data_IF_611893242441
#
_entry.id   IF_611893242441
#
_cell.length_a   1.000
_cell.length_b   1.000
_cell.length_c   1.000
_cell.angle_alpha   90.00
_cell.angle_beta   90.00
_cell.angle_gamma   90.00
#
_symmetry.space_group_name_H-M   'P 1'
#
loop_
_entity.id
_entity.type
_entity.pdbx_description
1 polymer ?
#
# COMPACT_ATOMS: atom_id res chain seq x y z
N UNK A 1 -22.91 7.58 -23.67
CA UNK A 1 -22.61 6.19 -23.49
C UNK A 1 -23.52 6.30 -22.10
N UNK A 2 -24.27 5.07 -21.94
CA UNK A 2 -25.22 5.20 -20.53
C UNK A 2 -24.54 4.69 -19.60
N UNK A 3 -24.96 5.33 -18.60
CA UNK A 3 -24.85 4.44 -17.06
C UNK A 3 -24.28 3.22 -16.74
N UNK A 4 -24.77 2.17 -17.38
CA UNK A 4 -24.79 1.03 -17.45
C UNK A 4 -23.52 0.37 -18.16
N UNK A 5 -23.68 0.92 -19.15
CA UNK A 5 -21.98 0.80 -20.47
C UNK A 5 -21.22 0.96 -19.66
N UNK A 6 -20.86 2.50 -18.79
CA UNK A 6 -19.88 3.04 -18.55
C UNK A 6 -19.25 1.74 -16.98
N UNK A 7 -20.62 1.78 -16.37
CA UNK A 7 -20.19 1.32 -15.10
C UNK A 7 -19.65 -0.38 -15.71
N UNK A 8 -20.58 -0.80 -16.82
CA UNK A 8 -19.58 -2.51 -16.64
C UNK A 8 -18.21 -2.22 -17.20
N UNK A 9 -17.71 -1.23 -18.44
CA UNK A 9 -16.90 -1.02 -18.87
C UNK A 9 -15.55 -0.73 -17.42
N UNK A 10 -15.71 -0.02 -16.99
CA UNK A 10 -15.29 0.29 -15.70
C UNK A 10 -14.67 -1.06 -14.64
N UNK A 11 -16.13 -1.71 -14.75
CA UNK A 11 -15.76 -2.93 -13.98
C UNK A 11 -15.01 -4.35 -14.29
N UNK A 12 -15.11 -3.97 -15.98
CA UNK A 12 -14.42 -5.08 -16.65
C UNK A 12 -12.71 -4.94 -16.55
N UNK A 13 -12.54 -3.59 -16.36
CA UNK A 13 -11.30 -2.78 -16.62
C UNK A 13 -10.76 -3.08 -15.05
N UNK A 14 -11.15 -3.35 -14.16
CA UNK A 14 -10.40 -3.04 -12.59
C UNK A 14 -10.59 -4.63 -12.36
N UNK A 15 -11.75 -5.73 -12.77
CA UNK A 15 -12.50 -7.13 -12.50
C UNK A 15 -10.84 -7.26 -12.60
N UNK A 16 -10.54 -8.57 -11.49
CA UNK A 16 -9.11 -9.15 -11.66
C UNK A 16 -7.65 -8.59 -11.71
N UNK A 17 -7.83 -6.71 -11.52
CA UNK A 17 -6.48 -6.62 -11.03
C UNK A 17 -6.71 -6.15 -9.67
N UNK A 18 -8.00 -5.67 -9.02
CA UNK A 18 -8.05 -5.26 -7.84
C UNK A 18 -8.95 -6.08 -7.11
N UNK A 19 -9.20 -6.13 -5.70
CA UNK A 19 -9.99 -6.89 -4.99
C UNK A 19 -11.38 -6.99 -5.17
N UNK A 20 -12.20 -8.16 -5.26
CA UNK A 20 -14.01 -7.87 -5.78
C UNK A 20 -14.02 -6.68 -4.98
N UNK A 21 -14.18 -6.47 -3.40
CA UNK A 21 -14.80 -5.20 -3.00
C UNK A 21 -14.50 -4.29 -3.33
N UNK A 22 -13.25 -3.95 -3.98
CA UNK A 22 -12.80 -2.40 -4.10
C UNK A 22 -13.20 -2.61 -5.15
N UNK A 23 -13.44 -3.27 -6.25
CA UNK A 23 -14.13 -3.29 -7.79
C UNK A 23 -15.48 -2.65 -7.17
N UNK A 24 -16.31 -3.87 -6.64
CA UNK A 24 -17.71 -3.20 -6.17
C UNK A 24 -17.66 -1.37 -5.40
N UNK A 25 -16.97 -0.90 -4.51
CA UNK A 25 -16.49 0.44 -4.10
C UNK A 25 -16.35 1.14 -4.92
N UNK A 26 -16.07 0.87 -6.41
CA UNK A 26 -15.64 1.89 -7.19
C UNK A 26 -17.17 1.76 -7.95
N UNK A 27 -17.52 0.57 -8.11
CA UNK A 27 -19.04 0.81 -9.20
C UNK A 27 -19.74 1.71 -8.37
N UNK A 28 -20.07 1.24 -6.94
CA UNK A 28 -21.02 1.87 -6.20
C UNK A 28 -20.62 3.44 -5.76
N UNK A 29 -19.45 4.14 -6.07
CA UNK A 29 -19.22 5.12 -6.08
C UNK A 29 -19.32 6.10 -7.28
N UNK A 30 -19.70 5.34 -8.64
CA UNK A 30 -19.57 6.33 -9.74
C UNK A 30 -21.29 6.07 -9.89
N UNK A 31 -21.90 4.74 -9.90
CA UNK A 31 -23.22 5.12 -10.07
C UNK A 31 -23.99 5.89 -8.93
N UNK A 32 -23.56 6.38 -7.44
CA UNK A 32 -24.59 7.10 -6.65
C UNK A 32 -23.82 8.61 -7.48
N UNK A 33 -22.80 9.02 -7.82
CA UNK A 33 -22.48 10.27 -8.19
C UNK A 33 -23.36 10.32 -9.69
N UNK A 34 -23.43 9.47 -10.72
CA UNK A 34 -24.25 9.78 -11.46
C UNK A 34 -25.69 10.02 -11.38
N UNK A 35 -26.00 8.84 -10.27
CA UNK A 35 -27.41 9.01 -10.32
C UNK A 35 -28.12 10.51 -9.40
N UNK A 36 -27.25 11.31 -8.89
CA UNK A 36 -26.76 12.14 -7.80
C UNK A 36 -26.87 13.58 -9.15
N UNK A 37 -25.98 13.19 -10.08
CA UNK A 37 -25.58 14.62 -10.91
C UNK A 37 -27.18 14.29 -11.77
N UNK A 38 -27.46 13.42 -12.23
CA UNK A 38 -29.37 13.02 -12.91
C UNK A 38 -30.54 13.60 -12.50
N UNK A 39 -30.68 13.45 -10.78
CA UNK A 39 -31.01 14.07 -10.15
C UNK A 39 -31.87 15.37 -10.27
N UNK A 40 -31.23 16.51 -10.62
CA UNK A 40 -31.22 17.84 -10.78
C UNK A 40 -32.08 18.11 -12.47
N UNK A 41 -32.27 16.87 -13.15
CA UNK A 41 -32.66 16.88 -14.56
C UNK A 41 -31.36 16.65 -15.66
N UNK A 42 -30.80 16.33 -15.18
CA UNK A 42 -29.28 16.43 -16.14
C UNK A 42 -29.34 14.89 -17.01
N UNK A 43 -29.21 14.82 -18.04
CA UNK A 43 -28.84 13.39 -19.14
C UNK A 43 -27.87 12.84 -18.37
N UNK A 44 -28.23 11.33 -18.33
CA UNK A 44 -26.80 10.39 -18.17
C UNK A 44 -25.87 10.34 -19.07
N UNK A 45 -26.41 10.76 -20.05
CA UNK A 45 -24.88 10.63 -21.25
C UNK A 45 -24.46 12.29 -21.47
N UNK A 46 -25.12 13.16 -20.66
CA UNK A 46 -23.97 14.63 -20.33
C UNK A 46 -22.94 14.36 -19.21
N UNK A 47 -23.50 13.65 -18.18
CA UNK A 47 -22.62 13.49 -16.81
C UNK A 47 -21.70 12.36 -16.94
N UNK A 48 -22.32 11.31 -17.70
CA UNK A 48 -21.14 10.26 -18.27
C UNK A 48 -20.04 10.73 -19.09
N UNK A 49 -20.47 11.54 -20.44
CA UNK A 49 -19.97 12.40 -20.88
C UNK A 49 -18.42 13.40 -20.60
N UNK A 50 -19.03 13.80 -19.26
CA UNK A 50 -18.12 14.89 -18.64
C UNK A 50 -17.23 14.13 -17.58
N UNK A 51 -17.57 12.84 -17.09
CA UNK A 51 -16.78 11.43 -16.35
C UNK A 51 -15.36 11.55 -17.28
N UNK A 52 -15.80 11.27 -18.92
CA UNK A 52 -14.98 10.87 -19.62
C UNK A 52 -14.89 9.02 -19.98
N UNK A 53 -13.92 8.83 -20.56
CA UNK A 53 -13.81 7.53 -20.85
C UNK A 53 -13.22 6.45 -19.21
N UNK A 54 -14.29 5.30 -18.89
CA UNK A 54 -13.69 4.50 -18.14
C UNK A 54 -12.68 4.05 -17.89
N UNK A 55 -11.96 4.05 -19.15
CA UNK A 55 -10.78 3.12 -19.14
C UNK A 55 -9.76 4.08 -18.32
N UNK A 56 -10.27 5.30 -18.82
CA UNK A 56 -9.08 6.03 -18.03
C UNK A 56 -9.05 6.42 -16.09
N UNK A 57 -10.30 5.73 -16.13
CA UNK A 57 -10.58 6.60 -14.96
C UNK A 57 -10.10 4.86 -13.88
N UNK A 58 -10.23 3.63 -14.96
CA UNK A 58 -10.02 2.66 -14.57
C UNK A 58 -8.28 2.47 -14.05
N UNK A 59 -7.67 2.78 -14.85
CA UNK A 59 -6.41 3.25 -15.23
C UNK A 59 -5.44 4.21 -13.98
N UNK A 60 -6.33 5.08 -13.68
CA UNK A 60 -5.93 6.12 -12.60
C UNK A 60 -6.11 5.75 -11.09
N UNK A 61 -7.67 4.78 -11.27
CA UNK A 61 -7.57 3.88 -9.86
C UNK A 61 -6.20 2.77 -9.57
N UNK A 62 -5.96 1.75 -10.85
CA UNK A 62 -5.05 1.00 -10.88
C UNK A 62 -3.62 1.63 -10.41
N UNK A 63 -2.92 3.12 -11.19
CA UNK A 63 -2.42 3.59 -11.20
C UNK A 63 -1.71 4.24 -9.85
N UNK A 64 -2.80 4.61 -9.07
CA UNK A 64 -2.54 5.09 -7.84
C UNK A 64 -2.15 3.93 -6.85
N UNK A 65 -2.40 2.60 -7.02
CA UNK A 65 -2.11 1.56 -6.23
C UNK A 65 -0.42 0.88 -6.69
N UNK A 66 -0.39 1.52 -8.26
CA UNK A 66 1.07 0.94 -8.63
C UNK A 66 1.68 2.10 -8.84
N UNK A 67 2.41 3.17 -8.01
CA UNK A 67 2.65 4.04 -7.93
C UNK A 67 4.67 3.81 -8.18
N UNK A 68 4.49 3.70 -9.98
CA UNK A 68 5.85 4.25 -11.05
C UNK A 68 5.49 4.09 -12.30
N UNK A 69 4.36 3.79 -12.53
CA UNK A 69 3.51 3.71 -14.28
C UNK A 69 2.58 5.03 -14.01
N UNK A 70 1.63 5.74 -13.54
CA UNK A 70 1.09 6.44 -13.77
C UNK A 70 1.96 7.85 -14.35
N UNK A 71 3.07 8.65 -13.73
CA UNK A 71 3.72 9.35 -13.91
C UNK A 71 4.38 9.21 -15.88
N UNK A 72 4.43 8.34 -16.06
CA UNK A 72 4.80 7.69 -17.37
C UNK A 72 3.38 8.00 -18.49
N UNK A 73 2.64 7.17 -17.90
CA UNK A 73 1.16 7.78 -18.90
C UNK A 73 0.56 8.68 -18.95
N UNK A 74 0.50 9.76 -17.61
CA UNK A 74 0.31 11.10 -18.16
C UNK A 74 0.69 11.76 -18.70
N UNK A 75 2.03 11.69 -19.17
CA UNK A 75 2.63 12.17 -19.62
C UNK A 75 2.61 11.85 -21.44
N UNK A 76 2.09 10.19 -21.50
CA UNK A 76 1.96 10.58 -22.85
C UNK A 76 0.33 10.69 -23.64
N UNK A 77 -0.67 10.46 -22.38
CA UNK A 77 -2.01 10.93 -23.14
C UNK A 77 -1.65 12.69 -22.73
N UNK A 78 -1.30 13.17 -21.77
CA UNK A 78 -1.46 14.68 -22.52
C UNK A 78 -0.44 15.21 -24.10
N UNK A 79 0.78 14.32 -24.14
CA UNK A 79 1.28 14.42 -25.22
C UNK A 79 0.82 13.98 -26.81
N UNK A 80 -0.07 12.90 -26.60
CA UNK A 80 -1.33 12.85 -27.95
C UNK A 80 -2.45 13.94 -28.17
N UNK A 81 -2.56 14.46 -27.08
CA UNK A 81 -3.22 16.05 -27.96
C UNK A 81 -2.69 16.96 -28.54
N UNK A 82 -1.22 17.16 -28.16
CA UNK A 82 -0.09 17.80 -28.55
C UNK A 82 1.00 17.79 -29.76
N UNK A 83 0.98 16.75 -29.75
CA UNK A 83 2.57 16.34 -30.96
C UNK A 83 2.41 15.36 -32.16
N UNK A 84 1.69 16.75 -33.06
CA UNK A 84 2.00 15.95 -34.54
C UNK A 84 3.19 16.67 -35.10
N UNK A 85 4.82 15.68 -34.44
CA UNK A 85 5.89 15.86 -35.41
C UNK A 85 6.82 15.08 -34.25
N UNK A 86 7.91 14.14 -35.23
CA UNK A 86 8.96 13.54 -35.16
C UNK A 86 9.69 14.04 -33.67
N UNK A 87 10.30 12.54 -33.16
CA UNK A 87 11.73 12.33 -33.44
C UNK A 87 11.87 11.05 -33.09
N UNK A 88 13.13 10.07 -33.51
CA UNK A 88 13.71 9.34 -33.13
C UNK A 88 14.71 9.22 -32.04
N UNK A 89 15.20 8.26 -31.34
CA UNK A 89 16.34 7.73 -30.28
C UNK A 89 16.41 8.12 -29.40
N UNK A 90 16.25 7.41 -28.31
CA UNK A 90 16.81 7.00 -27.27
C UNK A 90 17.15 5.12 -26.75
N UNK A 91 18.08 4.71 -27.47
CA UNK A 91 18.21 3.60 -26.76
C UNK A 91 19.13 3.55 -25.93
N UNK A 92 19.54 2.99 -24.42
CA UNK A 92 19.91 2.67 -23.62
C UNK A 92 19.57 2.79 -22.35
N UNK A 93 19.20 1.88 -21.63
CA UNK A 93 19.65 0.48 -20.43
C UNK A 93 18.66 -0.40 -20.83
N UNK A 94 19.40 -1.67 -21.14
CA UNK A 94 18.43 -2.97 -20.19
C UNK A 94 19.00 -2.69 -18.71
N UNK A 95 17.67 -2.43 -18.19
CA UNK A 95 17.90 -3.21 -16.44
C UNK A 95 16.46 -4.06 -15.90
N UNK A 96 16.14 -5.09 -16.10
CA UNK A 96 15.55 -5.88 -15.21
C UNK A 96 13.95 -5.30 -15.22
N UNK A 97 13.16 -6.23 -15.92
CA UNK A 97 11.91 -5.92 -15.51
C UNK A 97 11.42 -6.91 -14.17
N UNK A 98 11.91 -6.15 -12.90
CA UNK A 98 11.65 -6.80 -11.61
C UNK A 98 10.13 -6.50 -11.40
N UNK A 99 9.13 -7.34 -11.46
CA UNK A 99 7.14 -6.55 -10.79
C UNK A 99 7.72 -5.74 -9.76
N UNK A 100 6.34 -5.02 -10.45
CA UNK A 100 6.29 -4.03 -9.02
C UNK A 100 5.15 -4.21 -8.24
N UNK A 101 5.63 -5.71 -7.42
CA UNK A 101 4.72 -5.69 -5.88
C UNK A 101 5.94 -6.22 -4.84
N UNK A 102 7.04 -5.64 -5.21
CA UNK A 102 8.27 -5.51 -4.31
C UNK A 102 9.00 -4.99 -3.29
N UNK A 103 8.30 -3.77 -2.86
CA UNK A 103 8.50 -2.66 -2.38
C UNK A 103 7.49 -2.75 -1.11
N UNK A 104 6.30 -2.92 -0.88
CA UNK A 104 6.24 -3.72 0.77
C UNK A 104 6.36 -4.91 1.54
N UNK A 105 6.36 -5.59 0.70
CA UNK A 105 7.12 -7.31 1.01
C UNK A 105 8.50 -6.93 1.37
N UNK A 106 9.61 -6.09 0.91
CA UNK A 106 10.58 -5.71 1.46
C UNK A 106 10.89 -5.62 2.50
N UNK A 107 9.98 -3.86 2.46
CA UNK A 107 9.80 -3.41 3.93
C UNK A 107 9.39 -4.11 5.21
N UNK A 108 8.64 -5.34 4.87
CA UNK A 108 8.22 -6.52 5.56
C UNK A 108 9.68 -7.19 5.77
N UNK A 109 10.22 -7.81 5.28
CA UNK A 109 11.38 -8.11 5.77
C UNK A 109 12.32 -7.95 6.04
N UNK A 110 12.94 -6.60 5.87
CA UNK A 110 13.47 -5.50 5.95
C UNK A 110 13.18 -5.30 7.41
N UNK A 111 11.66 -5.43 8.36
CA UNK A 111 11.59 -4.65 9.45
C UNK A 111 11.86 -6.29 10.12
N UNK A 112 11.33 -7.06 10.07
CA UNK A 112 12.05 -8.62 10.28
C UNK A 112 12.87 -8.88 10.15
N UNK A 113 13.60 -8.65 9.48
CA UNK A 113 15.54 -8.60 9.80
C UNK A 113 15.71 -7.61 10.71
N UNK A 114 15.71 -6.67 10.85
CA UNK A 114 15.73 -6.02 12.05
C UNK A 114 15.19 -6.80 13.48
N UNK A 115 13.99 -7.04 13.41
CA UNK A 115 13.32 -7.81 14.42
C UNK A 115 14.13 -9.01 14.80
N UNK A 116 14.84 -9.53 14.07
CA UNK A 116 15.09 -10.61 14.41
C UNK A 116 16.84 -10.21 14.53
N UNK A 117 17.57 -9.43 14.08
CA UNK A 117 18.39 -8.73 14.92
C UNK A 117 18.89 -8.62 16.29
N UNK A 118 17.15 -7.69 16.63
CA UNK A 118 17.22 -7.44 18.13
C UNK A 118 16.81 -8.50 18.90
N UNK A 119 16.13 -9.72 18.40
CA UNK A 119 15.83 -10.90 18.70
C UNK A 119 17.58 -11.43 19.27
N UNK A 120 18.07 -11.55 18.38
CA UNK A 120 19.41 -12.43 18.69
C UNK A 120 20.21 -11.52 19.42
N UNK A 121 20.50 -10.88 19.71
CA UNK A 121 20.72 -9.51 20.70
C UNK A 121 20.53 -9.92 22.23
N UNK A 122 19.10 -9.57 22.03
CA UNK A 122 18.12 -9.88 23.38
C UNK A 122 19.14 -11.57 23.75
N UNK A 123 18.70 -11.88 22.92
CA UNK A 123 18.96 -13.94 23.04
C UNK A 123 20.31 -13.65 24.02
N UNK A 124 20.91 -13.44 23.52
CA UNK A 124 23.04 -13.14 23.60
C UNK A 124 22.72 -12.52 24.71
N UNK A 125 22.51 -11.63 25.47
CA UNK A 125 22.43 -10.92 26.63
C UNK A 125 21.82 -11.37 27.80
N UNK A 126 20.68 -11.93 27.43
CA UNK A 126 19.48 -12.69 28.26
C UNK A 126 20.49 -14.22 28.35
N UNK A 127 21.02 -14.52 27.40
CA UNK A 127 21.82 -15.83 27.75
C UNK A 127 22.74 -15.90 28.72
N UNK A 128 23.45 -14.77 28.46
CA UNK A 128 24.61 -14.83 29.44
C UNK A 128 23.69 -14.23 31.01
N UNK A 129 23.14 -13.90 30.91
CA UNK A 129 22.32 -13.26 32.46
C UNK A 129 21.93 -14.86 32.80
N UNK A 130 21.20 -15.36 31.64
CA UNK A 130 20.28 -16.82 32.03
C UNK A 130 21.25 -17.56 33.08
N UNK A 131 22.56 -17.88 32.65
CA UNK A 131 23.83 -18.99 33.36
C UNK A 131 23.82 -18.36 35.00
N UNK A 132 24.03 -16.93 35.10
CA UNK A 132 23.87 -16.17 36.16
C UNK A 132 22.87 -15.78 37.26
N UNK A 133 21.58 -15.86 36.60
CA UNK A 133 20.95 -16.00 37.14
C UNK A 133 20.11 -16.97 38.52
N UNK A 134 20.26 -18.03 38.37
CA UNK A 134 20.45 -19.01 39.06
C UNK A 134 21.06 -19.04 40.30
N UNK A 135 21.85 -18.20 39.90
CA UNK A 135 22.88 -17.49 41.16
C UNK A 135 22.50 -15.70 42.12
N UNK A 136 22.44 -15.38 40.97
CA UNK A 136 21.73 -13.96 41.45
C UNK A 136 20.63 -13.51 41.88
N UNK A 137 19.32 -14.81 41.85
CA UNK A 137 18.03 -14.88 41.92
C UNK A 137 17.94 -14.98 43.70
N UNK A 138 19.03 -16.38 44.04
CA UNK A 138 18.69 -16.49 45.71
C UNK A 138 19.77 -15.45 46.78
N UNK A 139 20.95 -14.92 45.88
CA UNK A 139 21.66 -13.46 46.44
C UNK A 139 20.44 -12.59 46.88
N UNK A 140 19.83 -12.37 45.87
CA UNK A 140 19.06 -11.12 45.60
C UNK A 140 17.46 -11.24 46.85
N UNK A 141 17.27 -12.59 46.97
CA UNK A 141 16.24 -12.70 47.68
C UNK A 141 16.62 -12.88 49.40
N UNK A 142 18.01 -13.33 49.34
CA UNK A 142 18.85 -13.45 50.43
C UNK A 142 19.31 -11.95 51.25
N UNK A 143 19.80 -11.19 49.96
CA UNK A 143 19.31 -9.53 50.64
C UNK A 143 18.33 -8.59 50.74
N UNK A 144 17.45 -9.22 50.19
CA UNK A 144 15.96 -8.20 50.11
C UNK A 144 15.43 -8.76 51.45
N UNK A 145 15.81 -10.19 52.28
CA UNK A 145 15.13 -10.34 53.25
C UNK A 145 15.80 -9.63 54.58
N UNK A 146 17.45 -9.87 54.44
CA UNK A 146 17.90 -8.60 55.10
C UNK A 146 17.74 -7.68 55.54
N UNK A 147 17.57 -6.90 54.38
CA UNK A 147 17.16 -5.80 54.01
C UNK A 147 15.46 -5.40 54.89
N UNK A 148 14.59 -6.00 54.62
CA UNK A 148 13.35 -6.11 55.47
C UNK A 148 13.33 -6.35 56.89
N UNK A 149 14.59 -7.11 57.46
CA UNK A 149 14.39 -6.87 58.47
C UNK A 149 14.78 -6.10 59.39
N UNK A 150 16.54 -6.11 58.84
CA UNK A 150 17.29 -4.96 58.95
C UNK A 150 16.40 -3.25 58.91
N UNK A 151 15.43 -3.18 58.39
CA UNK A 151 14.61 -2.28 58.00
C UNK A 151 13.46 -2.03 59.25
N UNK A 152 13.16 -2.68 59.55
CA UNK A 152 12.36 -3.16 60.94
C UNK A 152 13.03 -2.91 62.14
N UNK A 153 14.31 -3.03 62.12
CA UNK A 153 15.05 -2.32 63.45
C UNK A 153 15.92 -1.37 63.26
N UNK A 154 14.96 -0.32 62.57
CA UNK A 154 15.07 1.26 63.23
C UNK A 154 13.83 1.79 63.23
#
# INVERSE_FOLDING_TARGET
MTKYEFLQKLQRELSGKISVSAVQDQIDYYSQYIDGEVAPGRSEQEVVSELGDPWIIAKTILGASDNEEFAKTNTSYEAKRASGKEKKNQEQNARIHVFGFDSWWKKLLLILGIIGIVMVVVGVIGGIISILAPIIIPVFVIMFIIRIVNSRKR
#
